data_IF_196654469756
#
_entry.id   IF_196654469756
#
_cell.length_a   1.000
_cell.length_b   1.000
_cell.length_c   1.000
_cell.angle_alpha   90.00
_cell.angle_beta   90.00
_cell.angle_gamma   90.00
#
_symmetry.space_group_name_H-M   'P 1'
#
loop_
_entity.id
_entity.type
_entity.pdbx_description
1 polymer ?
#
# COMPACT_ATOMS: atom_id res chain seq x y z
N UNK A 1 6.60 -12.71 -4.56
CA UNK A 1 6.84 -14.24 -4.46
C UNK A 1 8.12 -14.72 -2.79
N UNK A 2 7.69 -15.32 -1.93
CA UNK A 2 8.05 -15.62 -1.14
C UNK A 2 9.96 -16.32 -1.82
N UNK A 3 11.30 -15.86 -1.04
CA UNK A 3 12.34 -16.42 -1.39
C UNK A 3 13.30 -16.01 -0.09
N UNK A 4 13.61 -16.94 0.53
CA UNK A 4 13.89 -17.35 1.70
C UNK A 4 13.16 -16.59 2.98
N UNK A 5 13.65 -15.31 3.19
CA UNK A 5 12.98 -14.61 4.47
C UNK A 5 12.47 -12.68 3.66
N UNK A 6 12.49 -12.86 2.16
CA UNK A 6 12.51 -11.90 1.63
C UNK A 6 11.14 -12.01 0.53
N UNK A 7 11.05 -11.11 0.47
CA UNK A 7 9.82 -11.13 -0.71
C UNK A 7 10.55 -10.47 -2.12
N UNK A 8 9.93 -10.97 -3.17
CA UNK A 8 10.18 -10.40 -4.52
C UNK A 8 9.00 -9.69 -4.78
N UNK A 9 8.41 -8.69 -5.93
CA UNK A 9 7.93 -8.30 -6.65
C UNK A 9 8.33 -9.42 -8.63
N UNK A 10 7.08 -9.67 -8.96
CA UNK A 10 7.16 -10.63 -9.95
C UNK A 10 6.28 -10.63 -10.82
N UNK A 11 6.65 -10.36 -11.87
CA UNK A 11 5.58 -10.19 -13.36
C UNK A 11 5.59 -11.77 -13.45
N UNK A 12 3.84 -11.71 -14.07
CA UNK A 12 3.74 -12.93 -14.26
C UNK A 12 3.07 -12.67 -15.65
N UNK A 13 3.12 -12.86 -16.85
CA UNK A 13 2.15 -13.36 -17.83
C UNK A 13 1.50 -14.48 -17.94
N UNK A 14 0.60 -14.48 -18.60
CA UNK A 14 -0.50 -15.79 -17.56
C UNK A 14 -0.51 -16.46 -19.06
N UNK A 15 -0.18 -15.43 -20.32
CA UNK A 15 -0.29 -16.11 -21.67
C UNK A 15 0.76 -16.90 -22.23
N UNK A 16 1.92 -16.05 -21.95
CA UNK A 16 3.34 -16.29 -22.42
C UNK A 16 3.93 -17.36 -20.79
N UNK A 17 3.43 -17.44 -19.81
CA UNK A 17 4.15 -17.73 -18.96
C UNK A 17 5.57 -17.37 -18.72
N UNK A 18 5.64 -16.26 -19.38
CA UNK A 18 6.91 -15.51 -18.89
C UNK A 18 7.11 -14.96 -17.50
N UNK A 19 8.22 -15.20 -16.83
CA UNK A 19 8.29 -14.49 -15.14
C UNK A 19 9.23 -13.82 -15.43
N UNK A 20 8.82 -12.51 -14.93
CA UNK A 20 9.84 -11.67 -15.01
C UNK A 20 9.82 -11.10 -13.25
N UNK A 21 11.32 -10.71 -12.52
CA UNK A 21 11.39 -10.17 -11.27
C UNK A 21 11.61 -9.18 -11.64
N UNK A 22 10.93 -8.13 -11.11
CA UNK A 22 10.96 -6.68 -11.15
C UNK A 22 11.80 -6.00 -10.36
N UNK A 23 11.39 -6.48 -8.22
CA UNK A 23 12.11 -5.85 -7.71
C UNK A 23 12.55 -7.15 -6.72
N UNK A 24 13.79 -6.99 -6.18
CA UNK A 24 13.91 -7.85 -4.76
C UNK A 24 13.43 -6.53 -3.06
N UNK A 25 13.07 -7.03 -2.03
CA UNK A 25 13.23 -6.47 -1.03
C UNK A 25 12.08 -5.64 -0.97
N UNK A 26 10.30 -6.21 -1.52
CA UNK A 26 9.16 -5.38 -1.60
C UNK A 26 9.10 -5.75 -0.42
N UNK A 27 7.62 -4.78 0.03
CA UNK A 27 7.10 -5.11 0.60
C UNK A 27 5.87 -5.87 0.64
N UNK A 28 4.73 -5.96 1.40
CA UNK A 28 4.04 -7.22 1.33
C UNK A 28 2.99 -6.78 0.30
N UNK A 29 2.34 -5.25 0.65
CA UNK A 29 1.61 -4.70 0.01
C UNK A 29 1.56 -4.20 -1.41
N UNK A 30 0.86 -5.06 -2.29
CA UNK A 30 0.43 -4.68 -3.87
C UNK A 30 -0.55 -4.49 -4.21
N UNK A 31 -1.12 -3.12 -4.92
CA UNK A 31 -2.62 -2.66 -5.02
C UNK A 31 -2.45 -2.17 -6.52
N UNK A 32 -3.40 -2.34 -6.90
CA UNK A 32 -3.99 -1.62 -8.61
C UNK A 32 -4.45 0.09 -7.76
N UNK A 33 -3.85 0.66 -8.13
CA UNK A 33 -4.51 2.40 -8.33
C UNK A 33 -5.97 2.47 -9.36
N UNK A 34 -6.88 2.74 -8.26
CA UNK A 34 -8.29 2.89 -9.04
C UNK A 34 -7.69 3.59 -9.99
N UNK A 35 -8.87 3.19 -11.23
CA UNK A 35 -8.92 3.90 -12.68
C UNK A 35 -7.64 4.81 -13.37
N UNK A 36 -6.39 3.82 -12.79
CA UNK A 36 -5.42 4.05 -13.83
C UNK A 36 -5.26 2.58 -14.07
N UNK A 37 -3.86 2.45 -14.96
CA UNK A 37 -3.48 1.26 -15.33
C UNK A 37 -2.28 0.94 -14.62
N UNK A 38 -2.08 1.45 -13.84
CA UNK A 38 -0.86 1.56 -12.42
C UNK A 38 -1.17 0.88 -11.29
N UNK A 39 0.37 -0.18 -11.01
CA UNK A 39 0.20 -0.71 -9.57
C UNK A 39 1.18 0.02 -9.11
N UNK A 40 0.85 -0.06 -7.33
CA UNK A 40 1.72 0.68 -6.40
C UNK A 40 2.40 -0.86 -5.79
N UNK A 41 3.65 -0.23 -5.41
CA UNK A 41 4.01 -1.43 -4.41
C UNK A 41 5.15 -0.64 -3.39
N UNK A 42 5.66 -1.57 -2.35
CA UNK A 42 6.77 -0.76 -1.50
C UNK A 42 7.95 -1.33 -1.47
N UNK A 43 9.15 -0.57 -1.75
CA UNK A 43 10.33 -1.22 -1.47
C UNK A 43 10.70 -0.73 -0.17
N UNK A 44 12.02 -1.43 0.39
CA UNK A 44 12.95 -1.23 1.87
C UNK A 44 13.58 -0.26 1.34
N UNK A 45 13.82 0.71 1.96
CA UNK A 45 14.88 1.99 1.70
C UNK A 45 16.36 1.57 2.25
N UNK A 46 17.30 2.58 2.15
CA UNK A 46 18.56 1.95 3.06
C UNK A 46 17.91 2.27 4.83
N UNK A 47 17.17 3.57 5.30
CA UNK A 47 16.88 3.62 6.80
C UNK A 47 15.91 1.76 7.08
N UNK A 48 15.99 1.35 6.38
CA UNK A 48 14.62 -0.11 6.70
C UNK A 48 13.22 0.23 6.30
N UNK A 49 12.85 1.76 6.51
CA UNK A 49 11.38 2.04 6.22
C UNK A 49 11.27 1.30 4.42
N UNK A 50 9.83 1.56 4.76
CA UNK A 50 9.01 1.06 3.16
C UNK A 50 8.58 2.58 2.08
N UNK A 51 9.23 2.66 1.41
CA UNK A 51 9.06 3.23 0.37
C UNK A 51 7.85 3.20 -0.72
N UNK A 52 7.12 3.95 -0.97
CA UNK A 52 5.39 3.97 -1.77
C UNK A 52 5.77 4.18 -2.90
N UNK A 53 5.76 3.64 -4.11
CA UNK A 53 6.14 3.19 -5.39
C UNK A 53 4.85 2.88 -6.53
N UNK A 54 4.68 3.61 -7.52
CA UNK A 54 4.19 3.31 -9.00
C UNK A 54 4.69 2.77 -9.44
N UNK A 55 3.95 1.95 -10.37
CA UNK A 55 4.44 0.94 -11.59
C UNK A 55 3.74 1.38 -12.66
N UNK A 56 3.67 1.95 -14.01
CA UNK A 56 3.05 1.96 -14.82
C UNK A 56 2.86 0.42 -15.77
N UNK A 57 1.93 0.03 -15.78
CA UNK A 57 1.59 -1.46 -16.60
C UNK A 57 1.85 -0.77 -18.41
N UNK A 58 1.54 0.31 -18.90
CA UNK A 58 2.28 0.49 -19.94
C UNK A 58 3.67 0.61 -20.28
N UNK A 59 4.30 1.23 -19.76
CA UNK A 59 5.72 1.52 -19.87
C UNK A 59 6.67 1.13 -18.97
N UNK A 60 6.39 0.68 -17.83
CA UNK A 60 7.11 0.00 -16.59
C UNK A 60 7.82 0.84 -16.12
N UNK A 61 7.86 2.29 -16.47
CA UNK A 61 8.45 3.13 -15.43
C UNK A 61 7.73 3.60 -14.11
N UNK A 62 8.85 3.49 -13.63
CA UNK A 62 8.56 3.50 -11.72
C UNK A 62 8.46 4.91 -11.26
N UNK A 63 7.74 5.24 -10.62
CA UNK A 63 7.56 6.81 -10.04
C UNK A 63 7.85 6.74 -7.76
N UNK A 64 8.31 7.25 -7.17
CA UNK A 64 8.19 7.26 -6.15
C UNK A 64 7.21 8.08 -5.68
N UNK A 65 6.24 7.75 -4.53
CA UNK A 65 5.11 8.45 -4.04
C UNK A 65 5.70 9.19 -2.96
N UNK A 66 5.79 8.68 -2.05
CA UNK A 66 6.10 8.37 -0.57
C UNK A 66 6.60 7.22 0.55
N UNK A 67 7.25 8.20 1.39
CA UNK A 67 7.22 6.93 2.49
C UNK A 67 6.39 6.80 3.29
N UNK A 68 6.30 5.31 3.55
CA UNK A 68 5.35 4.73 4.64
C UNK A 68 5.37 5.34 6.43
N UNK A 69 4.21 5.35 6.99
CA UNK A 69 5.03 5.76 8.34
C UNK A 69 5.74 4.55 8.90
N UNK A 70 6.58 4.98 9.71
CA UNK A 70 7.37 3.59 10.32
C UNK A 70 6.79 2.90 10.89
N UNK A 71 7.18 1.37 10.65
CA UNK A 71 6.32 0.02 11.07
C UNK A 71 5.48 -0.53 10.17
N UNK A 72 4.38 0.39 9.51
CA UNK A 72 3.65 0.19 8.28
C UNK A 72 3.60 -0.86 7.22
N UNK A 73 3.17 -1.61 6.94
CA UNK A 73 3.20 -2.04 5.71
C UNK A 73 2.44 -2.42 5.02
N UNK A 74 1.25 -2.21 5.42
CA UNK A 74 -0.07 -2.35 4.80
C UNK A 74 -0.52 -0.63 4.54
N UNK A 75 -1.47 -0.41 2.99
CA UNK A 75 -2.14 0.63 2.68
C UNK A 75 -3.15 0.52 1.39
N UNK A 76 -4.09 0.99 1.70
CA UNK A 76 -5.10 1.13 0.67
C UNK A 76 -5.52 2.46 -0.33
N UNK A 77 -5.26 2.63 -1.77
CA UNK A 77 -6.13 3.50 -2.22
C UNK A 77 -7.67 3.16 -2.21
N UNK A 78 -7.79 5.02 -1.77
CA UNK A 78 -9.46 5.04 -1.22
C UNK A 78 -10.03 5.71 -3.28
N UNK A 79 -9.01 6.29 -3.80
CA UNK A 79 -9.53 6.80 -5.08
C UNK A 79 -7.92 6.92 -5.88
N UNK A 80 -7.90 7.38 -7.08
CA UNK A 80 -7.00 7.49 -7.67
C UNK A 80 -5.78 8.88 -7.72
N UNK A 81 -5.54 9.08 -6.17
CA UNK A 81 -5.00 10.33 -5.73
C UNK A 81 -4.71 10.06 -3.63
N UNK A 82 -5.80 9.45 -3.57
CA UNK A 82 -5.89 9.39 -2.06
C UNK A 82 -5.34 8.07 -0.90
N UNK A 83 -4.22 7.84 -0.56
CA UNK A 83 -3.99 6.74 0.13
C UNK A 83 -4.57 6.62 1.54
N UNK A 84 -5.03 5.67 2.17
CA UNK A 84 -5.08 5.14 3.49
C UNK A 84 -3.98 4.71 4.35
N UNK A 85 -3.67 4.61 5.63
CA UNK A 85 -2.42 3.64 6.25
C UNK A 85 -3.60 3.72 7.55
N UNK A 86 -3.49 2.59 8.30
CA UNK A 86 -4.08 2.44 9.46
C UNK A 86 -2.91 2.42 10.90
N UNK A 87 -2.64 2.96 11.30
CA UNK A 87 -1.29 2.94 12.67
C UNK A 87 -2.28 2.97 14.26
N UNK A 88 -1.92 1.51 14.73
CA UNK A 88 -2.73 1.77 16.19
C UNK A 88 -4.17 1.69 15.40
N UNK A 89 -5.04 2.71 16.58
CA UNK A 89 -6.23 2.67 16.54
C UNK A 89 -7.06 4.16 15.44
N UNK A 90 -5.96 4.69 14.49
CA UNK A 90 -6.26 5.84 14.07
C UNK A 90 -5.85 5.40 12.59
N UNK A 91 -6.83 6.16 11.23
CA UNK A 91 -6.46 6.09 10.30
C UNK A 91 -5.70 7.59 9.67
N UNK A 92 -5.02 7.40 8.56
CA UNK A 92 -4.16 8.67 8.61
C UNK A 92 -4.56 8.41 6.81
N UNK A 93 -4.20 9.54 6.06
CA UNK A 93 -4.49 9.74 4.39
C UNK A 93 -3.19 10.65 3.85
N UNK A 94 -3.05 10.19 2.98
CA UNK A 94 -2.16 10.67 2.02
C UNK A 94 -2.52 11.01 0.90
N UNK A 95 -2.84 12.38 -0.05
CA UNK A 95 -2.89 13.00 -0.81
C UNK A 95 -1.80 13.29 -2.25
N UNK A 96 -1.90 12.62 -2.70
CA UNK A 96 -0.85 12.58 -3.97
C UNK A 96 -0.51 13.84 -4.51
N UNK A 97 -1.94 14.68 -4.43
CA UNK A 97 -2.34 16.20 -5.32
C UNK A 97 -1.76 17.11 -4.02
N UNK A 98 -2.01 17.03 -2.34
CA UNK A 98 -1.66 17.51 -1.72
C UNK A 98 -0.52 17.88 -0.72
N UNK A 99 -0.32 18.29 0.40
CA UNK A 99 1.31 18.79 0.69
C UNK A 99 1.41 17.37 0.79
N UNK A 100 3.14 17.15 1.11
CA UNK A 100 3.81 16.03 1.55
C UNK A 100 3.66 15.31 2.71
N UNK A 101 2.54 14.82 3.04
CA UNK A 101 2.63 14.33 4.55
C UNK A 101 1.02 13.81 4.87
N UNK A 102 1.09 12.85 5.78
CA UNK A 102 0.46 11.35 6.00
C UNK A 102 -0.74 12.72 7.64
N UNK A 103 -1.81 12.94 7.34
CA UNK A 103 -2.75 13.59 7.97
C UNK A 103 -3.98 12.60 8.66
N UNK A 104 -4.26 12.97 10.15
CA UNK A 104 -5.00 11.95 10.54
C UNK A 104 -6.30 12.22 9.94
N UNK A 105 -7.39 11.02 9.77
CA UNK A 105 -8.35 11.18 9.26
C UNK A 105 -9.55 10.85 10.17
N UNK A 106 -9.42 9.90 10.39
CA UNK A 106 -10.48 9.20 11.43
C UNK A 106 -9.71 8.66 12.62
N UNK A 107 -10.06 8.28 14.09
CA UNK A 107 -10.23 7.66 15.31
C UNK A 107 -11.07 6.13 15.79
N UNK A 108 -10.55 5.23 15.98
CA UNK A 108 -11.53 4.13 15.94
C UNK A 108 -11.23 3.72 17.81
N UNK A 109 -10.66 4.58 18.28
CA UNK A 109 -10.85 4.46 19.57
C UNK A 109 -11.74 4.08 20.36
N UNK A 110 -12.76 5.07 20.41
CA UNK A 110 -14.47 5.07 20.68
C UNK A 110 -15.06 3.69 20.78
N UNK A 111 -14.44 2.98 19.63
CA UNK A 111 -15.05 1.73 19.25
C UNK A 111 -14.40 0.48 20.14
N UNK A 112 -13.51 0.73 21.36
CA UNK A 112 -12.31 -0.08 21.50
C UNK A 112 -11.62 -0.93 20.90
N UNK A 113 -11.49 -0.42 19.27
CA UNK A 113 -10.48 -1.03 18.46
C UNK A 113 -9.17 -0.52 18.73
N UNK A 114 -8.38 -1.40 18.44
CA UNK A 114 -6.80 -1.35 18.37
C UNK A 114 -6.00 -2.49 17.33
N UNK A 115 -4.94 -1.42 16.98
CA UNK A 115 -4.05 -1.93 16.21
C UNK A 115 -4.55 -2.75 14.83
N UNK A 116 -4.78 -2.10 14.40
CA UNK A 116 -4.86 -1.80 12.64
C UNK A 116 -4.22 -2.55 12.13
N UNK A 117 -4.47 -3.97 11.47
CA UNK A 117 -3.33 -4.74 10.72
C UNK A 117 -3.41 -4.97 9.52
N UNK A 118 -4.65 -4.93 8.84
CA UNK A 118 -5.14 -4.88 7.45
C UNK A 118 -6.24 -4.08 7.64
N UNK A 119 -6.44 -3.66 5.67
CA UNK A 119 -7.12 -2.82 5.12
C UNK A 119 -8.01 -3.23 3.87
N UNK A 120 -8.85 -2.93 3.59
CA UNK A 120 -9.70 -2.93 2.01
C UNK A 120 -10.72 -2.14 1.89
N UNK A 121 -10.72 -1.65 0.47
CA UNK A 121 -11.52 -1.21 0.14
C UNK A 121 -12.62 -1.49 -1.24
N UNK A 122 -13.84 -1.43 -0.29
CA UNK A 122 -14.88 -2.44 -1.55
C UNK A 122 -14.68 -1.43 -3.00
N UNK A 123 -15.20 -2.84 -3.91
CA UNK A 123 -14.95 -2.15 -5.26
C UNK A 123 -15.20 -1.53 -5.88
N UNK A 124 -16.75 -0.22 -5.30
CA UNK A 124 -17.11 0.73 -5.18
C UNK A 124 -17.19 1.76 -4.72
N UNK A 125 -16.18 1.52 -4.22
CA UNK A 125 -15.33 2.61 -3.39
C UNK A 125 -16.01 3.22 -1.85
N UNK A 126 -16.82 2.71 -1.49
CA UNK A 126 -18.18 2.82 -0.26
C UNK A 126 -18.05 2.58 1.04
N UNK A 127 -17.09 1.49 0.92
CA UNK A 127 -17.11 0.74 2.46
C UNK A 127 -15.95 0.35 2.68
N UNK A 128 -15.11 0.61 3.77
CA UNK A 128 -13.66 0.72 4.02
C UNK A 128 -13.63 -0.98 5.02
N UNK A 129 -13.03 -2.16 4.71
CA UNK A 129 -13.11 -3.41 6.12
C UNK A 129 -11.58 -2.78 6.49
N UNK A 130 -11.53 -3.66 7.60
CA UNK A 130 -10.72 -3.09 8.66
C UNK A 130 -10.38 -4.53 9.70
N UNK A 131 -9.15 -4.80 9.48
CA UNK A 131 -8.73 -6.08 10.63
C UNK A 131 -8.05 -5.28 11.68
N UNK A 132 -8.37 -5.73 13.24
CA UNK A 132 -8.27 -5.28 14.17
C UNK A 132 -8.06 -6.04 15.22
N UNK A 133 -7.71 -5.14 16.39
CA UNK A 133 -7.94 -6.10 18.03
C UNK A 133 -8.81 -5.21 18.56
N UNK A 134 -9.73 -5.76 19.55
CA UNK A 134 -10.35 -5.58 20.60
C UNK A 134 -9.66 -5.12 21.53
N UNK A 135 -9.93 -4.62 22.65
CA UNK A 135 -9.48 -4.19 23.88
C UNK A 135 -10.37 -5.43 24.64
#
# INVERSE_FOLDING_TARGET
VLDSDKMNLVLIDLQSKKTDTLFYNAGRSLQKVPKTNSMSYSLVNEEGNLDLYLLDMNSYENFFVTQLPIGIQDYVWINDTQILVGSGNKLYMYDTLGESEWTRVASLEDYGLKNITRMAISPNGKKLAIVTEFK
#
